data_IF_973273316040
#
_entry.id   IF_973273316040
#
_cell.length_a   1.000
_cell.length_b   1.000
_cell.length_c   1.000
_cell.angle_alpha   90.00
_cell.angle_beta   90.00
_cell.angle_gamma   90.00
#
_symmetry.space_group_name_H-M   'P 1'
#
loop_
_entity.id
_entity.type
_entity.pdbx_description
1 polymer ?
#
# COMPACT_ATOMS: atom_id res chain seq x y z
N UNK A 1 31.68 -48.31 -28.74
CA UNK A 1 31.56 -47.85 -27.57
C UNK A 1 31.79 -46.15 -27.53
N UNK A 2 32.77 -45.48 -28.08
CA UNK A 2 32.85 -44.30 -28.09
C UNK A 2 31.60 -43.07 -28.70
N UNK A 3 30.66 -43.96 -29.86
CA UNK A 3 29.70 -42.87 -30.35
C UNK A 3 28.60 -42.88 -29.68
N UNK A 4 28.38 -44.07 -28.49
CA UNK A 4 27.04 -44.08 -27.31
C UNK A 4 26.75 -43.18 -26.57
N UNK A 5 28.32 -42.61 -26.11
CA UNK A 5 28.27 -42.10 -24.85
C UNK A 5 28.26 -40.11 -25.27
N UNK A 6 28.27 -40.19 -26.80
CA UNK A 6 28.15 -38.50 -26.92
C UNK A 6 26.81 -38.33 -27.43
N UNK A 7 26.02 -39.37 -27.59
CA UNK A 7 24.52 -39.26 -27.51
C UNK A 7 23.52 -39.05 -26.48
N UNK A 8 24.40 -39.62 -25.60
CA UNK A 8 23.47 -40.22 -23.84
C UNK A 8 23.62 -38.16 -23.50
N UNK A 9 24.53 -37.56 -23.08
CA UNK A 9 25.28 -36.27 -22.91
C UNK A 9 24.70 -35.02 -24.09
N UNK A 10 24.13 -35.53 -25.07
CA UNK A 10 23.07 -34.58 -25.58
C UNK A 10 21.73 -34.31 -25.18
N UNK A 11 21.55 -35.61 -25.02
CA UNK A 11 20.56 -36.10 -24.44
C UNK A 11 19.78 -35.58 -22.79
N UNK A 12 21.00 -35.39 -22.23
CA UNK A 12 20.51 -34.88 -20.51
C UNK A 12 20.92 -33.48 -20.75
N UNK A 13 21.72 -32.77 -21.50
CA UNK A 13 21.82 -31.03 -22.03
C UNK A 13 20.66 -30.84 -22.29
N UNK A 14 19.88 -31.50 -23.44
CA UNK A 14 18.89 -30.94 -23.74
C UNK A 14 17.44 -30.89 -23.09
N UNK A 15 17.38 -31.96 -21.70
CA UNK A 15 16.56 -32.50 -20.52
C UNK A 15 17.08 -31.01 -19.40
N UNK A 16 17.93 -30.43 -19.31
CA UNK A 16 18.36 -29.76 -18.57
C UNK A 16 18.10 -28.14 -18.68
N UNK A 17 18.23 -27.97 -19.62
CA UNK A 17 17.28 -26.64 -20.30
C UNK A 17 15.93 -26.60 -20.18
N UNK A 18 15.13 -27.59 -19.94
CA UNK A 18 13.60 -27.43 -19.79
C UNK A 18 12.93 -27.09 -18.47
N UNK A 19 13.77 -27.42 -17.64
CA UNK A 19 13.89 -27.26 -16.13
C UNK A 19 14.07 -25.64 -15.45
N UNK A 20 14.15 -24.74 -16.26
CA UNK A 20 14.13 -23.16 -15.81
C UNK A 20 12.69 -23.17 -15.54
N UNK A 21 12.33 -23.30 -14.71
CA UNK A 21 10.78 -22.94 -13.86
C UNK A 21 11.09 -21.79 -13.70
N UNK A 22 11.05 -20.94 -14.39
CA UNK A 22 10.71 -19.38 -14.36
C UNK A 22 9.45 -19.00 -13.67
N UNK A 23 9.84 -18.22 -12.44
CA UNK A 23 8.65 -18.53 -11.67
C UNK A 23 7.43 -17.77 -12.55
N UNK A 24 6.30 -18.19 -12.44
CA UNK A 24 4.95 -17.97 -13.95
C UNK A 24 5.51 -16.07 -13.21
N UNK A 25 5.55 -15.75 -14.33
CA UNK A 25 5.82 -14.11 -14.78
C UNK A 25 3.74 -13.93 -14.68
N UNK A 26 3.63 -12.74 -13.24
CA UNK A 26 2.50 -12.81 -13.26
C UNK A 26 1.53 -11.85 -14.71
N UNK A 27 0.60 -12.89 -15.07
CA UNK A 27 -0.16 -12.13 -16.40
C UNK A 27 -0.23 -10.78 -16.06
N UNK A 28 -0.41 -9.63 -16.68
CA UNK A 28 -1.33 -8.39 -16.84
C UNK A 28 -2.68 -8.58 -16.91
N UNK A 29 -3.29 -7.04 -15.65
CA UNK A 29 -4.83 -7.27 -15.92
C UNK A 29 -4.67 -6.64 -16.99
N UNK A 30 -5.94 -7.62 -17.74
CA UNK A 30 -6.65 -7.12 -18.91
C UNK A 30 -7.16 -5.83 -18.73
N UNK A 31 -6.91 -4.76 -19.67
CA UNK A 31 -7.95 -3.50 -19.79
C UNK A 31 -9.18 -3.12 -19.05
N UNK A 32 -10.09 -4.08 -20.23
CA UNK A 32 -11.70 -3.92 -19.50
C UNK A 32 -12.06 -4.70 -18.11
N UNK A 33 -10.87 -5.08 -17.18
CA UNK A 33 -10.80 -5.34 -16.16
C UNK A 33 -10.18 -4.13 -15.07
N UNK A 34 -9.98 -3.11 -15.43
CA UNK A 34 -9.59 -2.58 -14.11
C UNK A 34 -10.47 -1.32 -13.47
N UNK A 35 -10.33 -1.34 -12.45
CA UNK A 35 -11.09 -0.75 -11.45
C UNK A 35 -10.94 1.00 -11.64
N UNK A 36 -11.91 1.87 -12.06
CA UNK A 36 -12.13 3.16 -12.31
C UNK A 36 -11.74 4.50 -11.04
N UNK A 37 -11.70 3.59 -9.86
CA UNK A 37 -11.28 4.04 -8.73
C UNK A 37 -10.30 3.09 -8.04
N UNK A 38 -9.10 3.87 -7.58
CA UNK A 38 -8.69 2.95 -6.42
C UNK A 38 -8.46 4.21 -5.47
N UNK A 39 -9.09 3.23 -3.90
CA UNK A 39 -8.92 4.17 -2.84
C UNK A 39 -7.84 3.49 -1.35
N UNK A 40 -6.98 3.90 -1.87
CA UNK A 40 -5.60 3.14 -0.52
C UNK A 40 -5.96 3.97 1.15
N UNK A 41 -6.09 3.33 1.85
CA UNK A 41 -6.62 3.85 3.15
C UNK A 41 -5.62 3.22 4.57
N UNK A 42 -4.23 4.28 4.56
CA UNK A 42 -3.54 3.97 5.66
C UNK A 42 -3.74 4.29 6.89
N UNK A 43 -3.24 3.13 8.31
CA UNK A 43 -3.11 3.46 9.41
C UNK A 43 -1.85 3.78 9.73
N UNK A 44 -1.20 4.53 10.13
CA UNK A 44 0.18 4.29 10.86
C UNK A 44 0.73 3.84 11.50
N UNK A 45 1.55 2.94 11.47
CA UNK A 45 1.92 2.10 12.83
C UNK A 45 1.33 0.92 13.03
N UNK A 46 0.23 0.63 12.15
CA UNK A 46 -1.12 -0.53 12.08
C UNK A 46 0.15 -1.66 12.25
N UNK A 47 0.54 -2.30 13.52
CA UNK A 47 1.24 -3.88 13.33
C UNK A 47 -0.07 -5.07 12.98
N UNK A 48 0.78 -5.83 11.99
CA UNK A 48 -0.27 -7.17 11.89
C UNK A 48 -0.37 -8.12 13.19
N UNK A 49 0.68 -7.63 13.91
CA UNK A 49 0.44 -8.82 15.66
C UNK A 49 -1.22 -8.55 16.07
N UNK A 50 -1.37 -7.08 16.08
CA UNK A 50 -2.50 -6.73 16.88
C UNK A 50 -3.83 -7.45 16.32
N UNK A 51 -3.94 -7.48 15.17
CA UNK A 51 -5.13 -8.23 14.33
C UNK A 51 -4.95 -10.19 15.25
N UNK A 52 -4.02 -10.43 15.16
CA UNK A 52 -4.19 -11.64 15.71
C UNK A 52 -4.64 -11.73 17.77
N UNK A 53 -4.17 -10.54 18.34
CA UNK A 53 -3.85 -9.98 19.60
C UNK A 53 -4.65 -9.54 20.15
N UNK A 54 -6.00 -9.39 20.04
CA UNK A 54 -6.91 -8.77 20.53
C UNK A 54 -7.84 -7.71 19.83
N UNK A 55 -7.30 -6.91 19.15
CA UNK A 55 -7.19 -5.75 17.92
C UNK A 55 -9.20 -6.48 17.45
N UNK A 56 -10.20 -5.63 17.72
CA UNK A 56 -11.45 -5.61 17.40
C UNK A 56 -12.13 -4.44 16.62
N UNK A 57 -11.57 -5.14 15.28
CA UNK A 57 -12.16 -4.29 13.92
C UNK A 57 -13.00 -5.30 12.76
N UNK A 58 -14.23 -5.33 13.29
CA UNK A 58 -14.74 -6.18 11.84
C UNK A 58 -14.93 -5.94 11.27
N UNK A 59 -14.75 -4.75 10.66
CA UNK A 59 -14.99 -4.20 9.38
C UNK A 59 -13.96 -4.33 8.86
N UNK A 60 -12.71 -4.30 9.17
CA UNK A 60 -11.21 -4.60 8.39
C UNK A 60 -11.32 -6.30 7.91
N UNK A 61 -11.82 -7.43 9.43
CA UNK A 61 -11.88 -8.61 9.16
C UNK A 61 -12.96 -9.10 8.21
N UNK A 62 -14.24 -8.38 7.75
CA UNK A 62 -14.97 -8.64 6.62
C UNK A 62 -14.24 -8.38 5.77
N UNK A 63 -13.56 -7.25 5.47
CA UNK A 63 -13.04 -6.81 4.23
C UNK A 63 -11.90 -8.08 3.90
N UNK A 64 -11.29 -8.52 5.17
CA UNK A 64 -10.21 -9.68 4.84
C UNK A 64 -11.17 -10.88 4.46
N UNK A 65 -12.45 -10.91 5.21
CA UNK A 65 -12.78 -12.35 4.39
C UNK A 65 -13.50 -12.66 3.18
N UNK A 66 -13.82 -11.02 3.25
CA UNK A 66 -14.81 -10.92 1.53
C UNK A 66 -13.82 -10.50 0.28
N UNK A 67 -12.30 -10.43 0.77
CA UNK A 67 -11.44 -10.00 -0.27
C UNK A 67 -10.17 -10.89 -0.08
N UNK A 68 -8.98 -10.32 -0.53
CA UNK A 68 -7.93 -10.62 -0.61
C UNK A 68 -6.71 -9.70 0.38
N UNK A 69 -6.04 -11.35 0.74
CA UNK A 69 -5.21 -10.49 2.45
C UNK A 69 -4.60 -10.97 2.64
N UNK A 70 -2.73 -10.21 3.21
CA UNK A 70 -1.99 -11.15 3.85
C UNK A 70 -1.59 -10.33 4.89
N UNK A 71 -1.20 -10.60 5.96
CA UNK A 71 -0.72 -10.19 7.58
C UNK A 71 0.82 -10.37 7.36
N UNK A 72 2.08 -10.85 6.55
CA UNK A 72 2.90 -11.18 6.54
C UNK A 72 3.65 -10.21 5.35
N UNK A 73 3.17 -8.50 5.11
CA UNK A 73 3.09 -7.61 3.96
C UNK A 73 4.96 -7.51 5.19
N UNK A 74 5.82 -6.32 4.52
CA UNK A 74 6.79 -6.05 5.31
C UNK A 74 7.45 -4.43 5.00
N UNK A 75 7.38 -3.80 6.00
CA UNK A 75 8.03 -2.51 5.90
C UNK A 75 9.37 -2.48 5.12
N UNK A 76 10.12 -1.63 4.60
CA UNK A 76 11.35 -1.59 4.54
C UNK A 76 12.15 -1.36 5.46
N UNK A 77 13.65 -0.98 5.97
CA UNK A 77 14.36 -0.86 6.71
C UNK A 77 14.81 0.64 6.35
N UNK A 78 14.72 1.38 7.64
CA UNK A 78 14.34 1.29 9.26
C UNK A 78 12.60 1.14 9.01
N UNK A 79 12.19 0.59 10.01
CA UNK A 79 10.59 0.20 10.11
C UNK A 79 10.12 1.95 10.62
N UNK A 80 10.24 2.83 10.02
CA UNK A 80 9.96 3.79 10.22
C UNK A 80 8.74 4.68 9.11
N UNK A 81 8.07 5.67 9.59
CA UNK A 81 7.21 6.03 8.62
C UNK A 81 7.36 7.25 7.54
N UNK A 82 8.26 8.15 7.40
CA UNK A 82 8.56 9.00 6.57
C UNK A 82 9.79 8.01 5.25
N UNK A 83 9.82 7.15 5.57
CA UNK A 83 10.90 6.00 4.96
C UNK A 83 10.22 4.97 4.44
N UNK A 84 8.84 4.46 5.03
CA UNK A 84 8.05 3.52 4.64
C UNK A 84 6.93 3.54 4.07
N UNK A 85 6.49 4.84 4.47
CA UNK A 85 5.26 5.91 3.24
C UNK A 85 5.81 6.59 2.20
N UNK A 86 7.18 7.10 1.89
CA UNK A 86 7.93 7.39 0.53
C UNK A 86 8.01 5.83 -0.19
N UNK A 87 8.54 4.90 0.63
CA UNK A 87 8.59 3.92 -0.37
C UNK A 87 7.44 3.14 -0.72
N UNK A 88 5.98 3.27 -0.22
CA UNK A 88 4.96 3.14 -0.30
C UNK A 88 4.58 3.46 -1.63
N UNK A 89 4.67 4.77 -1.80
CA UNK A 89 4.23 5.31 -2.99
C UNK A 89 5.40 5.57 -3.99
N UNK A 90 6.61 5.38 -3.98
CA UNK A 90 7.76 5.39 -4.91
C UNK A 90 7.96 4.26 -5.40
N UNK A 91 7.53 2.76 -4.50
CA UNK A 91 7.79 1.32 -5.25
C UNK A 91 8.89 1.45 -5.46
N UNK A 92 10.42 1.87 -4.64
CA UNK A 92 11.27 1.21 -4.06
C UNK A 92 11.92 1.66 -2.64
N UNK A 93 13.10 1.07 -2.60
CA UNK A 93 13.49 1.53 -1.11
C UNK A 93 14.28 2.65 -0.88
N UNK A 94 15.06 3.51 0.39
CA UNK A 94 15.55 4.13 0.58
C UNK A 94 17.17 4.40 -0.28
N UNK A 95 17.41 3.50 -0.35
CA UNK A 95 19.26 3.45 -0.88
C UNK A 95 18.12 4.15 -2.94
N UNK A 96 17.22 4.19 -3.02
CA UNK A 96 16.85 4.44 -4.16
C UNK A 96 16.64 6.17 -4.27
N UNK A 97 14.98 5.90 -3.24
CA UNK A 97 14.11 7.38 -3.22
C UNK A 97 15.05 8.61 -2.55
N UNK A 98 15.77 8.01 -1.80
CA UNK A 98 16.77 8.91 -0.95
C UNK A 98 16.10 9.44 0.15
N UNK A 99 14.95 9.18 0.51
CA UNK A 99 14.28 9.44 1.99
C UNK A 99 14.52 8.41 3.51
N UNK A 100 15.38 8.63 3.86
CA UNK A 100 15.94 7.56 5.00
C UNK A 100 16.24 7.51 6.09
N UNK A 101 15.25 8.78 7.08
CA UNK A 101 15.18 9.31 8.44
C UNK A 101 13.45 9.25 8.40
N UNK A 102 13.38 9.77 10.13
CA UNK A 102 12.03 9.35 10.51
C UNK A 102 10.92 10.48 9.94
N UNK A 103 11.69 11.59 9.84
CA UNK A 103 11.06 12.83 9.83
C UNK A 103 11.52 13.65 8.43
N UNK A 104 12.22 13.06 7.11
CA UNK A 104 12.39 12.94 6.20
C UNK A 104 11.39 14.24 5.32
N UNK A 105 11.68 15.40 4.75
CA UNK A 105 11.39 16.46 4.02
C UNK A 105 12.08 16.14 2.34
N UNK A 106 13.09 16.01 2.13
CA UNK A 106 13.91 16.57 1.29
C UNK A 106 15.09 15.07 1.32
N UNK A 107 14.84 14.40 0.21
CA UNK A 107 15.84 12.99 0.05
C UNK A 107 17.27 13.54 1.10
N UNK A 108 17.54 12.91 2.01
CA UNK A 108 18.98 12.81 2.34
C UNK A 108 19.85 12.35 1.52
N UNK A 109 19.78 11.50 0.93
CA UNK A 109 20.41 10.90 -0.24
C UNK A 109 20.00 11.50 -1.69
N UNK A 110 20.97 11.27 -2.64
CA UNK A 110 20.04 12.01 -4.12
C UNK A 110 19.28 10.62 -4.55
N UNK A 111 18.39 10.95 -4.91
CA UNK A 111 17.54 10.06 -5.62
C UNK A 111 18.35 9.64 -6.75
N UNK A 112 18.11 8.48 -7.20
CA UNK A 112 18.93 7.60 -8.21
C UNK A 112 18.10 8.13 -9.77
N UNK A 113 16.80 8.51 -9.72
CA UNK A 113 16.50 9.34 -10.90
C UNK A 113 15.50 10.13 -10.66
N UNK A 114 15.23 11.10 -11.12
CA UNK A 114 14.29 12.18 -10.77
C UNK A 114 13.27 12.88 -11.72
N UNK A 115 11.96 13.04 -11.63
CA UNK A 115 11.09 13.37 -12.30
C UNK A 115 11.68 15.16 -13.18
N UNK A 116 10.64 15.65 -13.90
CA UNK A 116 10.44 16.90 -14.06
C UNK A 116 10.37 18.01 -12.82
N UNK A 117 9.62 17.57 -11.68
CA UNK A 117 9.62 18.06 -10.94
C UNK A 117 10.47 17.95 -9.55
N UNK A 118 11.52 17.43 -10.23
CA UNK A 118 13.16 17.14 -9.21
C UNK A 118 13.05 16.04 -8.07
N UNK A 119 12.18 15.07 -8.39
CA UNK A 119 11.61 14.25 -7.40
C UNK A 119 11.44 13.00 -8.11
N UNK A 120 12.12 11.79 -6.86
CA UNK A 120 11.91 10.36 -7.13
C UNK A 120 10.76 10.04 -7.77
N UNK A 121 9.92 9.39 -9.00
CA UNK A 121 8.62 9.08 -9.67
C UNK A 121 8.12 7.71 -8.45
N UNK A 122 6.64 8.65 -8.25
CA UNK A 122 5.57 8.46 -7.24
C UNK A 122 4.65 8.03 -7.92
N UNK A 123 3.56 7.07 -7.65
CA UNK A 123 2.45 6.90 -8.01
C UNK A 123 1.35 7.97 -8.42
N UNK A 124 1.51 8.83 -8.00
CA UNK A 124 0.42 9.88 -7.88
C UNK A 124 1.31 10.76 -8.77
N UNK A 125 2.03 11.26 -9.14
CA UNK A 125 2.75 11.73 -10.44
C UNK A 125 2.70 11.16 -11.86
N UNK A 126 3.03 9.66 -11.40
CA UNK A 126 2.87 8.84 -12.78
C UNK A 126 1.56 9.11 -13.10
N UNK A 127 0.76 8.65 -12.24
CA UNK A 127 -1.07 8.52 -12.80
C UNK A 127 -1.45 10.00 -13.51
N UNK A 128 -1.26 10.81 -12.74
CA UNK A 128 -1.43 12.35 -13.54
C UNK A 128 -0.96 12.56 -14.34
N UNK A 129 0.45 12.15 -15.27
CA UNK A 129 1.25 11.91 -16.19
C UNK A 129 0.33 11.57 -17.10
N UNK A 130 -0.33 9.93 -16.89
CA UNK A 130 -0.85 9.16 -17.35
C UNK A 130 -2.45 9.83 -18.13
N UNK A 131 -2.79 10.52 -16.90
CA UNK A 131 -4.63 10.89 -17.35
C UNK A 131 -4.61 12.08 -16.29
N UNK A 132 -4.36 13.24 -17.22
CA UNK A 132 -4.31 14.47 -16.90
C UNK A 132 -5.56 15.11 -16.57
N UNK A 133 -6.65 14.50 -16.48
CA UNK A 133 -8.40 15.29 -16.18
C UNK A 133 -8.87 13.85 -14.98
N UNK A 134 -7.37 13.26 -14.28
CA UNK A 134 -8.17 12.27 -13.33
C UNK A 134 -8.63 13.32 -11.71
N UNK A 135 -9.10 12.91 -11.31
CA UNK A 135 -9.29 13.23 -9.99
C UNK A 135 -8.88 12.47 -8.97
N UNK A 136 -7.54 13.67 -8.65
CA UNK A 136 -6.57 12.89 -7.48
C UNK A 136 -6.78 13.62 -6.17
N UNK A 137 -7.25 12.78 -5.51
CA UNK A 137 -7.41 12.83 -3.97
C UNK A 137 -6.49 12.62 -3.03
N UNK A 138 -5.88 13.47 -2.19
CA UNK A 138 -4.60 12.91 -0.65
C UNK A 138 -4.97 13.75 0.30
N UNK A 139 -5.60 12.58 1.56
CA UNK A 139 -6.05 13.31 2.76
C UNK A 139 -5.43 12.88 3.78
N UNK A 140 -4.74 13.25 4.83
CA UNK A 140 -3.59 12.93 5.71
C UNK A 140 -3.88 13.74 6.90
N UNK A 141 -3.19 13.09 8.17
CA UNK A 141 -3.16 13.48 9.21
C UNK A 141 -1.82 14.14 9.65
N UNK A 142 -0.64 13.53 9.51
CA UNK A 142 0.36 13.52 10.04
C UNK A 142 1.12 14.66 8.87
N UNK A 143 1.80 15.81 9.92
CA UNK A 143 2.46 16.59 8.25
C UNK A 143 3.66 16.68 7.55
N UNK A 144 4.16 15.05 8.20
CA UNK A 144 5.27 14.76 7.21
C UNK A 144 5.19 14.56 5.79
N UNK A 145 3.53 13.80 5.70
CA UNK A 145 3.44 13.21 4.75
C UNK A 145 3.06 13.93 3.20
N UNK A 146 3.01 15.82 3.64
CA UNK A 146 3.17 16.59 2.79
C UNK A 146 4.34 16.56 1.78
N UNK A 147 5.77 15.62 2.46
CA UNK A 147 6.82 15.93 2.08
C UNK A 147 7.13 14.61 0.71
N UNK A 148 6.10 13.90 1.13
CA UNK A 148 6.51 12.00 0.53
C UNK A 148 5.92 12.38 -0.61
N UNK A 149 5.22 13.14 -1.23
CA UNK A 149 4.20 13.25 -2.82
C UNK A 149 4.69 14.09 -3.64
N UNK A 150 4.20 14.17 -5.04
CA UNK A 150 4.09 15.07 -5.73
C UNK A 150 2.52 15.94 -5.36
N UNK A 151 2.78 16.81 -5.23
CA UNK A 151 1.88 17.83 -4.52
C UNK A 151 1.07 18.41 -5.57
N UNK A 152 1.49 18.44 -6.93
CA UNK A 152 1.18 19.51 -8.01
C UNK A 152 0.39 18.05 -8.48
N UNK A 153 0.32 17.00 -8.52
CA UNK A 153 -0.47 15.87 -9.67
C UNK A 153 -1.79 15.78 -8.41
N UNK A 154 -2.07 16.43 -7.52
CA UNK A 154 -3.22 16.24 -6.72
C UNK A 154 -4.67 17.53 -6.95
N UNK A 155 -5.68 16.69 -7.30
CA UNK A 155 -6.87 18.01 -7.13
C UNK A 155 -7.41 17.83 -6.14
N UNK A 156 -7.01 17.31 -5.22
CA UNK A 156 -7.36 17.78 -3.86
C UNK A 156 -6.09 17.02 -3.07
N UNK A 157 -5.55 18.12 -2.05
CA UNK A 157 -5.09 17.61 -0.84
C UNK A 157 -5.45 18.54 0.44
N UNK A 158 -5.20 17.51 1.75
CA UNK A 158 -6.06 18.24 2.65
C UNK A 158 -5.27 17.58 3.76
N UNK A 159 -4.78 18.45 4.99
CA UNK A 159 -4.42 17.53 5.94
C UNK A 159 -5.22 17.53 7.03
N UNK A 160 -5.70 16.96 7.71
CA UNK A 160 -7.05 17.01 8.67
C UNK A 160 -6.53 16.39 9.93
N UNK A 161 -5.75 16.87 10.91
CA UNK A 161 -5.41 15.76 11.67
C UNK A 161 -6.20 15.89 12.92
N UNK A 162 -6.08 14.29 13.83
CA UNK A 162 -7.22 14.42 14.89
C UNK A 162 -6.92 15.54 15.70
N UNK A 163 -8.52 16.23 16.40
CA UNK A 163 -8.02 16.73 17.62
C UNK A 163 -9.61 16.87 18.30
N UNK A 164 -9.85 17.80 18.90
CA UNK A 164 -10.66 17.30 20.20
C UNK A 164 -11.93 18.10 19.38
N UNK A 165 -11.95 18.80 18.70
CA UNK A 165 -13.00 19.41 17.71
C UNK A 165 -12.89 18.44 16.19
N UNK A 166 -11.95 17.56 15.93
CA UNK A 166 -12.17 16.59 15.05
C UNK A 166 -11.62 14.97 15.93
N UNK A 167 -12.42 14.12 16.35
CA UNK A 167 -11.80 13.08 16.90
C UNK A 167 -11.68 11.79 15.86
N UNK A 168 -12.54 12.22 14.51
CA UNK A 168 -11.83 11.11 13.52
C UNK A 168 -11.13 11.52 12.39
N UNK A 169 -10.47 12.48 12.81
CA UNK A 169 -9.52 12.85 12.02
C UNK A 169 -9.59 13.51 10.10
N UNK A 170 -9.39 12.60 9.73
CA UNK A 170 -9.24 11.89 8.40
C UNK A 170 -10.82 11.90 7.76
N UNK A 171 -11.74 11.26 8.87
CA UNK A 171 -12.61 10.91 8.16
C UNK A 171 -13.41 11.39 7.23
N UNK A 172 -14.09 12.47 7.96
CA UNK A 172 -15.16 13.53 7.58
C UNK A 172 -14.75 14.06 6.44
N UNK A 173 -13.92 14.34 6.35
CA UNK A 173 -13.38 15.21 4.78
C UNK A 173 -13.27 14.41 3.57
N UNK A 174 -12.53 12.95 3.88
CA UNK A 174 -12.64 11.53 3.02
C UNK A 174 -14.27 11.17 2.46
N UNK A 175 -15.01 10.99 3.48
CA UNK A 175 -16.42 10.84 3.65
C UNK A 175 -17.02 12.20 2.37
N UNK A 176 -17.12 13.44 2.79
CA UNK A 176 -17.16 14.29 1.62
C UNK A 176 -16.85 14.27 0.42
N UNK A 177 -14.95 14.11 0.28
CA UNK A 177 -14.91 14.32 -0.91
C UNK A 177 -15.06 13.29 -1.83
N UNK A 178 -15.38 12.01 -0.93
CA UNK A 178 -15.70 10.34 -2.09
C UNK A 178 -16.91 10.79 -2.27
N UNK A 179 -17.90 11.27 -1.70
CA UNK A 179 -19.21 11.16 -2.09
C UNK A 179 -19.03 13.09 -3.52
N UNK A 180 -18.64 13.62 -3.08
CA UNK A 180 -19.14 14.37 -3.93
C UNK A 180 -18.18 14.63 -5.37
N UNK A 181 -16.70 14.11 -5.32
CA UNK A 181 -15.82 13.87 -6.71
C UNK A 181 -15.72 12.65 -6.83
N UNK A 182 -16.10 11.80 -5.93
CA UNK A 182 -15.47 10.07 -6.83
C UNK A 182 -14.44 9.88 -7.21
N UNK A 183 -13.19 10.60 -6.75
CA UNK A 183 -12.34 10.34 -7.17
C UNK A 183 -11.36 9.14 -7.48
N UNK A 184 -10.72 9.09 -8.96
CA UNK A 184 -9.73 7.94 -10.00
C UNK A 184 -9.00 7.41 -8.75
N UNK A 185 -7.68 8.34 -7.89
CA UNK A 185 -7.48 7.71 -7.09
C UNK A 185 -7.52 8.30 -5.31
N UNK A 186 -7.52 7.85 -4.24
CA UNK A 186 -7.42 8.98 -3.41
C UNK A 186 -6.75 8.04 -2.18
N UNK A 187 -5.22 8.61 -2.07
CA UNK A 187 -5.35 8.17 -0.28
C UNK A 187 -5.72 9.11 0.50
N UNK A 188 -5.92 8.35 2.18
CA UNK A 188 -6.38 8.46 2.99
C UNK A 188 -5.45 8.03 4.30
N UNK A 189 -4.63 8.91 4.73
CA UNK A 189 -3.47 8.48 5.66
C UNK A 189 -3.86 8.86 7.04
N UNK A 190 -4.18 8.14 8.30
CA UNK A 190 -4.82 8.30 9.74
C UNK A 190 -2.74 8.46 10.36
N UNK A 191 -3.07 8.74 11.12
CA UNK A 191 -1.55 9.17 11.82
C UNK A 191 -1.78 8.14 13.18
N UNK A 192 -2.91 7.60 13.29
CA UNK A 192 -3.27 6.78 13.97
C UNK A 192 -3.18 5.15 13.52
N UNK A 193 -2.95 4.29 14.53
CA UNK A 193 -2.60 3.78 15.89
C UNK A 193 -1.68 4.12 16.14
N UNK A 194 0.25 4.71 15.59
CA UNK A 194 0.77 5.18 15.43
C UNK A 194 1.31 6.02 16.69
N UNK A 195 0.17 7.34 16.68
CA UNK A 195 0.52 8.23 18.01
C UNK A 195 0.27 7.71 19.07
N UNK A 196 -1.10 7.21 19.17
CA UNK A 196 -1.05 6.13 20.27
C UNK A 196 -0.02 5.11 20.90
N UNK A 197 0.55 4.61 19.96
CA UNK A 197 1.70 3.62 20.41
C UNK A 197 2.84 4.12 20.84
N UNK A 198 3.48 5.45 20.23
CA UNK A 198 4.34 6.17 21.00
C UNK A 198 4.01 6.48 22.37
N UNK A 199 2.39 6.92 22.68
CA UNK A 199 2.30 7.35 23.98
C UNK A 199 2.04 6.31 25.49
N UNK A 200 1.43 5.04 24.33
CA UNK A 200 1.22 3.67 25.38
C UNK A 200 1.05 3.14 25.39
N UNK A 201 1.80 2.69 24.09
CA UNK A 201 2.77 1.63 23.82
C UNK A 201 1.59 0.58 22.91
N UNK A 202 2.49 -0.40 21.88
CA UNK A 202 1.86 -1.36 20.68
C UNK A 202 0.97 -2.15 21.32
N UNK A 203 0.96 -2.88 22.52
CA UNK A 203 0.36 -3.68 23.50
C UNK A 203 -0.71 -3.36 24.63
N UNK A 204 -0.82 -1.92 24.34
CA UNK A 204 -1.68 -1.20 25.42
C UNK A 204 -3.30 -1.50 24.91
N UNK A 205 -3.86 -1.72 25.99
CA UNK A 205 -5.38 -1.21 26.37
C UNK A 205 -6.12 -0.09 25.20
N UNK A 206 -5.21 1.31 25.38
CA UNK A 206 -5.25 2.35 25.23
C UNK A 206 -4.62 1.91 23.34
N UNK A 207 -3.91 1.43 22.55
CA UNK A 207 -3.95 1.33 21.71
C UNK A 207 -4.61 0.10 21.09
N UNK A 208 -5.27 -0.78 21.62
CA UNK A 208 -6.50 -1.33 21.09
C UNK A 208 -7.74 -0.60 21.11
N UNK A 209 -7.69 0.11 22.11
CA UNK A 209 -9.39 1.09 21.79
C UNK A 209 -8.79 1.68 20.47
N UNK A 210 -8.01 2.48 20.16
CA UNK A 210 -7.59 3.24 19.53
C UNK A 210 -8.43 2.70 17.71
N UNK A 211 -7.50 1.20 18.10
CA UNK A 211 -7.40 0.27 16.78
C UNK A 211 -9.16 0.43 16.40
N UNK A 212 -10.06 0.05 17.36
CA UNK A 212 -11.25 -0.02 17.05
C UNK A 212 -11.55 1.12 16.64
N UNK A 213 -11.41 2.22 17.19
CA UNK A 213 -11.63 4.11 17.17
C UNK A 213 -11.27 3.80 15.45
N UNK A 214 -10.60 3.71 14.65
CA UNK A 214 -9.98 3.59 13.68
C UNK A 214 -11.38 2.45 12.62
N UNK A 215 -11.59 1.41 12.93
CA UNK A 215 -12.51 0.41 12.41
C UNK A 215 -13.76 0.76 12.09
N UNK A 216 -14.55 1.96 13.34
CA UNK A 216 -15.05 2.65 12.81
C UNK A 216 -15.36 3.75 11.61
N UNK A 217 -14.14 4.56 11.72
CA UNK A 217 -13.68 4.98 11.24
C UNK A 217 -13.68 4.93 9.49
N UNK A 218 -12.66 3.44 9.52
CA UNK A 218 -13.28 2.95 7.78
C UNK A 218 -14.75 2.54 7.61
N UNK A 219 -15.57 1.92 8.62
CA UNK A 219 -16.68 2.03 8.25
C UNK A 219 -17.39 2.70 7.62
N UNK A 220 -17.20 4.17 8.21
CA UNK A 220 -17.68 5.71 7.59
C UNK A 220 -17.34 5.79 6.22
N UNK A 221 -16.02 5.35 5.57
CA UNK A 221 -15.29 5.15 4.35
C UNK A 221 -15.81 4.26 3.36
N UNK A 222 -16.22 3.41 4.23
CA UNK A 222 -16.83 2.20 3.16
C UNK A 222 -17.92 2.99 3.10
N UNK A 223 -18.63 3.11 3.63
CA UNK A 223 -20.30 4.25 3.40
C UNK A 223 -20.21 4.49 2.24
N UNK A 224 -19.62 5.41 2.75
CA UNK A 224 -19.30 6.73 1.68
C UNK A 224 -18.82 6.39 0.21
N UNK A 225 -18.01 4.70 0.02
CA UNK A 225 -17.59 4.69 -1.49
C UNK A 225 -18.80 3.73 -1.97
N UNK A 226 -19.70 3.02 -1.25
CA UNK A 226 -21.31 2.32 -1.62
C UNK A 226 -22.24 3.86 -1.91
N UNK A 227 -22.40 5.01 -0.65
CA UNK A 227 -23.77 5.44 -1.18
C UNK A 227 -22.99 6.73 -2.42
N UNK A 228 -21.77 6.30 -2.51
CA UNK A 228 -21.40 7.37 -3.81
C UNK A 228 -21.63 6.72 -5.18
N UNK A 229 -21.99 5.53 -5.24
CA UNK A 229 -22.55 4.68 -6.15
C UNK A 229 -21.20 4.28 -6.69
N UNK A 230 -20.16 3.89 -6.16
CA UNK A 230 -18.85 3.55 -7.41
C UNK A 230 -17.97 2.10 -6.63
N UNK A 231 -18.59 1.65 -5.90
CA UNK A 231 -18.02 0.07 -5.24
C UNK A 231 -18.01 -0.75 -6.24
N UNK A 232 -18.54 -0.62 -7.53
CA UNK A 232 -18.83 -1.74 -8.04
C UNK A 232 -17.50 -1.78 -9.55
N UNK A 233 -17.16 -0.88 -9.18
CA UNK A 233 -15.84 0.16 -10.05
C UNK A 233 -14.95 0.67 -9.44
N UNK A 234 -14.43 0.32 -8.07
CA UNK A 234 -13.53 0.43 -7.25
C UNK A 234 -13.09 -0.91 -6.17
N UNK A 235 -11.56 -0.58 -6.62
CA UNK A 235 -10.59 -1.01 -5.58
C UNK A 235 -10.29 -0.48 -4.22
N UNK A 236 -10.23 -1.21 -3.15
CA UNK A 236 -9.74 -0.41 -2.24
C UNK A 236 -8.80 -1.30 -1.46
N UNK A 237 -7.58 -0.50 -0.69
CA UNK A 237 -6.36 -1.11 -0.33
C UNK A 237 -6.23 -0.27 1.05
N UNK A 238 -6.28 -1.88 2.17
CA UNK A 238 -5.96 -1.14 3.65
C UNK A 238 -4.59 -1.84 3.67
N UNK A 239 -3.54 -0.73 4.31
CA UNK A 239 -2.21 -1.23 4.89
C UNK A 239 -2.19 -0.12 5.98
N UNK A 240 -0.76 -0.52 6.34
CA UNK A 240 -0.06 0.14 7.18
C UNK A 240 1.44 0.12 6.77
N UNK A 241 2.19 1.17 7.34
CA UNK A 241 3.60 1.64 6.99
C UNK A 241 4.61 0.75 7.70
N UNK A 242 4.56 0.62 9.09
CA UNK A 242 4.92 -0.18 10.13
C UNK A 242 4.36 -0.90 11.13
N UNK A 243 4.74 -1.25 12.14
CA UNK A 243 4.30 -2.05 13.54
C UNK A 243 5.41 -0.78 14.49
N UNK A 244 4.94 -1.37 15.72
CA UNK A 244 6.00 -1.12 16.66
C UNK A 244 6.29 -2.00 18.38
N UNK A 245 7.01 -1.70 19.02
CA UNK A 245 7.31 -2.65 20.09
C UNK A 245 7.54 -1.31 21.65
N UNK A 246 7.01 -1.78 22.72
CA UNK A 246 6.77 -1.02 23.35
C UNK A 246 6.46 0.57 22.92
N UNK A 247 6.82 1.31 23.18
CA UNK A 247 6.87 2.74 23.04
C UNK A 247 7.35 3.33 21.90
N UNK A 248 8.16 2.58 21.09
CA UNK A 248 8.42 2.78 19.49
C UNK A 248 9.04 1.73 18.41
N UNK A 249 9.46 2.64 17.28
CA UNK A 249 9.54 1.72 16.15
C UNK A 249 10.92 2.17 15.23
N UNK A 250 11.22 1.53 14.05
CA UNK A 250 12.43 1.69 13.54
C UNK A 250 13.14 0.49 13.65
N UNK A 251 13.00 -0.29 14.41
CA UNK A 251 14.00 -1.77 14.52
C UNK A 251 13.44 -2.69 13.30
N UNK A 252 13.57 -4.18 13.43
CA UNK A 252 13.98 -4.76 12.65
C UNK A 252 13.34 -6.44 13.09
N UNK A 253 12.18 -5.74 14.42
CA UNK A 253 11.33 -7.19 14.73
C UNK A 253 10.29 -7.20 13.70
N UNK A 254 9.65 -8.20 13.92
CA UNK A 254 8.33 -8.78 13.16
C UNK A 254 7.28 -8.02 13.44
N UNK A 255 7.00 -7.96 15.00
CA UNK A 255 6.12 -6.57 15.55
C UNK A 255 6.14 -5.24 15.07
N UNK A 256 7.22 -4.63 14.42
CA UNK A 256 7.48 -3.69 13.65
C UNK A 256 7.62 -3.55 12.45
N UNK A 257 7.92 -4.69 11.67
CA UNK A 257 7.96 -4.80 10.18
C UNK A 257 6.65 -5.42 9.75
N UNK A 258 6.10 -5.83 10.00
CA UNK A 258 4.69 -7.02 9.49
C UNK A 258 3.61 -5.85 9.66
N UNK A 259 3.00 -5.86 8.38
CA UNK A 259 1.38 -4.94 8.65
C UNK A 259 1.14 -5.84 7.52
N UNK A 260 -0.78 -5.52 8.00
CA UNK A 260 -1.37 -6.27 7.47
C UNK A 260 -1.42 -5.41 5.80
N UNK A 261 -1.99 -5.91 4.95
CA UNK A 261 -2.20 -5.56 3.76
C UNK A 261 -3.58 -6.58 3.46
N UNK A 262 -4.60 -5.53 3.11
CA UNK A 262 -5.91 -6.47 2.15
C UNK A 262 -6.51 -5.53 0.97
N UNK A 263 -7.02 -6.31 -0.38
CA UNK A 263 -7.77 -5.93 -0.97
C UNK A 263 -8.94 -5.96 -0.62
N UNK A 264 -10.08 -5.14 -1.55
CA UNK A 264 -11.33 -5.37 -1.36
C UNK A 264 -11.97 -4.67 -2.73
N UNK A 265 -12.89 -5.20 -3.02
CA UNK A 265 -13.98 -4.54 -4.29
C UNK A 265 -13.85 -5.03 -5.67
N UNK A 266 -13.57 -4.57 -6.59
CA UNK A 266 -13.65 -4.91 -8.29
C UNK A 266 -12.85 -6.20 -8.50
N UNK A 267 -13.07 -7.22 -8.78
CA UNK A 267 -12.44 -8.12 -9.17
C UNK A 267 -11.53 -8.73 -8.36
N UNK A 268 -11.48 -8.68 -6.81
CA UNK A 268 -10.77 -8.78 -5.85
C UNK A 268 -11.13 -10.44 -5.86
N UNK A 269 -10.34 -11.03 -5.76
CA UNK A 269 -10.57 -12.73 -5.05
C UNK A 269 -11.33 -12.73 -3.71
N UNK A 270 -12.39 -13.41 -3.77
CA UNK A 270 -12.76 -13.46 -2.26
C UNK A 270 -12.00 -14.46 -1.18
N UNK A 271 -11.82 -13.70 -0.53
CA UNK A 271 -11.49 -14.91 0.92
C UNK A 271 -9.59 -15.78 0.87
N UNK A 272 -8.95 -14.83 -0.41
CA UNK A 272 -8.19 -15.19 -1.23
C UNK A 272 -7.02 -14.43 0.05
N UNK A 273 -5.81 -15.86 0.24
CA UNK A 273 -4.69 -15.87 1.24
C UNK A 273 -3.38 -15.60 0.12
N UNK A 274 -2.93 -14.26 -0.02
CA UNK A 274 -2.11 -13.81 -1.02
C UNK A 274 -0.74 -14.47 -0.14
N UNK A 275 -0.12 -15.59 -0.81
CA UNK A 275 0.96 -16.39 -0.53
C UNK A 275 2.67 -15.92 -0.96
N UNK A 276 2.11 -14.88 -2.04
CA UNK A 276 3.38 -14.30 -2.29
C UNK A 276 4.45 -13.42 -0.84
N UNK A 277 5.80 -13.43 -0.93
CA UNK A 277 6.04 -12.61 -0.26
C UNK A 277 6.15 -10.91 -0.93
N UNK A 278 5.46 -9.93 0.20
CA UNK A 278 5.27 -8.75 0.01
C UNK A 278 5.79 -7.57 0.91
N UNK A 279 6.27 -6.08 0.17
CA UNK A 279 7.02 -5.42 0.73
C UNK A 279 5.85 -4.20 0.50
N UNK A 280 6.07 -3.46 1.39
CA UNK A 280 5.45 -1.68 1.46
C UNK A 280 5.28 -1.21 0.45
N UNK A 281 6.79 -1.39 -0.84
CA UNK A 281 6.62 -0.69 -2.03
C UNK A 281 5.93 -1.35 -2.75
N UNK A 282 5.44 -2.72 -2.51
CA UNK A 282 4.81 -3.39 -4.08
C UNK A 282 3.60 -2.82 -4.22
N UNK A 283 2.99 -2.30 -3.24
CA UNK A 283 1.48 -1.55 -3.25
C UNK A 283 2.21 -0.45 -4.19
N UNK A 284 2.79 0.67 -4.59
CA UNK A 284 2.72 1.52 -5.45
C UNK A 284 2.66 0.74 -7.40
N UNK A 285 3.10 -0.52 -7.35
CA UNK A 285 3.35 -1.29 -8.45
C UNK A 285 2.01 -1.76 -8.59
N UNK A 286 1.27 -2.19 -7.62
CA UNK A 286 -0.04 -2.67 -7.40
C UNK A 286 -1.22 -1.71 -8.06
N UNK A 287 -0.90 -0.64 -7.52
CA UNK A 287 -1.80 0.75 -7.80
C UNK A 287 -1.40 1.47 -9.05
N UNK A 288 -0.58 0.87 -9.59
CA UNK A 288 0.00 1.17 -11.24
C UNK A 288 -0.48 0.43 -11.94
N UNK A 289 -0.86 -1.30 -11.79
CA UNK A 289 -1.24 -1.86 -12.64
C UNK A 289 -2.73 -2.12 -12.61
N UNK A 290 -3.34 -1.48 -11.54
CA UNK A 290 -4.72 -1.19 -11.66
C UNK A 290 -5.01 -0.07 -12.55
N UNK A 291 -4.34 1.17 -12.17
CA UNK A 291 -4.74 2.05 -13.23
C UNK A 291 -3.78 2.40 -14.56
N UNK A 292 -3.74 1.37 -15.17
CA UNK A 292 -2.88 1.24 -16.17
C UNK A 292 -1.80 2.51 -16.67
N UNK A 293 -0.89 2.68 -14.90
CA UNK A 293 0.24 3.21 -15.29
C UNK A 293 1.49 2.47 -15.69
N UNK A 294 2.00 2.44 -16.65
CA UNK A 294 3.54 2.16 -16.74
C UNK A 294 4.87 2.19 -15.44
N UNK A 295 4.99 0.98 -15.11
CA UNK A 295 5.91 1.12 -14.00
C UNK A 295 7.14 1.45 -14.57
N UNK A 296 7.95 2.43 -13.77
CA UNK A 296 9.40 3.10 -14.29
C UNK A 296 10.33 1.58 -13.98
N UNK A 297 11.26 1.41 -14.81
CA UNK A 297 12.36 0.71 -14.61
C UNK A 297 13.34 0.81 -13.44
N UNK A 298 13.24 2.07 -12.82
CA UNK A 298 13.75 2.35 -11.10
C UNK A 298 13.07 1.95 -10.17
N UNK A 299 11.54 1.28 -10.09
CA UNK A 299 10.85 0.86 -9.10
C UNK A 299 11.45 -0.45 -9.12
N UNK A 300 11.58 -1.07 -7.88
CA UNK A 300 11.86 -2.54 -7.80
C UNK A 300 10.32 -2.94 -6.91
N UNK A 301 9.57 -2.51 -6.84
CA UNK A 301 7.73 -3.06 -6.87
C UNK A 301 7.68 -4.30 -7.45
N UNK A 302 7.09 -5.41 -7.03
CA UNK A 302 6.31 -6.64 -7.85
C UNK A 302 4.94 -6.48 -7.74
N UNK A 303 4.00 -5.83 -8.27
CA UNK A 303 2.50 -5.94 -7.99
C UNK A 303 2.05 -6.99 -7.67
N UNK A 304 1.45 -7.23 -6.88
CA UNK A 304 0.50 -8.26 -6.05
C UNK A 304 -0.56 -8.53 -6.81
N UNK A 305 -0.66 -9.34 -8.12
CA UNK A 305 -1.48 -9.11 -9.16
C UNK A 305 -2.40 -10.84 -8.64
N UNK A 306 -1.88 -11.48 -7.42
CA UNK A 306 -2.36 -12.63 -7.51
C UNK A 306 -3.67 -12.62 -6.53
N UNK A 307 -3.97 -11.43 -6.59
CA UNK A 307 -5.18 -10.84 -5.48
C UNK A 307 -6.23 -10.65 -6.22
N UNK A 308 -6.22 -10.68 -7.50
CA UNK A 308 -6.89 -10.31 -8.55
C UNK A 308 -7.26 -11.86 -9.99
N UNK A 309 -8.85 -11.76 -9.72
CA UNK A 309 -9.19 -12.16 -10.70
C UNK A 309 -8.87 -12.17 -12.12
N UNK A 310 -8.22 -13.33 -13.33
CA UNK A 310 -7.57 -13.07 -14.37
C UNK A 310 -8.24 -12.77 -15.52
N UNK A 311 -9.53 -12.55 -15.52
CA UNK A 311 -11.26 -13.06 -16.35
C UNK A 311 -11.07 -11.46 -17.46
#
# INVERSE_FOLDING_TARGET
>A
MKKQILFICCAVIAYCLSACNTAPQQAPLKEKNLPKHVILIGFDGLSAHCLNNGADMPTFRKMMAEGASTLENRSILPSSSACNWASMFMGAGPELHGYTEWGSRTPELPSRVVNSDNRFPNIFGLYRDKAPEAEIGYIYEWEGMNYLVDTLAMSFRKHAPMSAENPNGCTLVAVQYIKEKKPNLCAIIYDQPDGTGHGKGWSSPEYFAMVNHLDSCLTQVMDAVREAGIMDDTVVILTADHGGIETGHGGKTMNEMQTPIVFYGKNVKKGFKIPESTMVYDIAGTIACLLDVPQPQVWIARPILSAFEDN
#
